data_IF_014275012628
#
_entry.id   IF_014275012628
#
_cell.length_a   1.000
_cell.length_b   1.000
_cell.length_c   1.000
_cell.angle_alpha   90.00
_cell.angle_beta   90.00
_cell.angle_gamma   90.00
#
_symmetry.space_group_name_H-M   'P 1'
#
loop_
_entity.id
_entity.type
_entity.pdbx_description
1 polymer ?
#
# COMPACT_ATOMS: atom_id res chain seq x y z
N UNK A 1 -1.78 3.14 4.51
CA UNK A 1 -0.80 4.17 5.21
C UNK A 1 -0.55 4.17 6.66
N UNK A 2 0.21 3.98 7.33
CA UNK A 2 0.55 5.01 8.77
C UNK A 2 0.73 6.36 8.53
N UNK A 3 -0.08 7.04 9.61
CA UNK A 3 -0.20 8.49 10.04
C UNK A 3 1.05 9.30 9.82
N UNK A 4 1.31 10.01 8.92
CA UNK A 4 2.74 10.58 8.54
C UNK A 4 3.41 11.34 9.55
N UNK A 5 2.19 12.36 10.38
CA UNK A 5 2.35 13.12 11.89
C UNK A 5 2.58 12.46 12.88
N UNK A 6 1.88 11.34 12.81
CA UNK A 6 2.43 10.08 13.78
C UNK A 6 4.05 9.82 13.62
N UNK A 7 4.18 9.50 12.28
CA UNK A 7 5.42 8.64 11.92
C UNK A 7 6.57 9.94 12.59
N UNK A 8 6.10 11.44 12.20
CA UNK A 8 7.18 12.32 12.28
C UNK A 8 7.42 12.52 13.93
N UNK A 9 6.45 12.63 14.59
CA UNK A 9 6.61 13.00 16.07
C UNK A 9 6.77 12.26 16.26
N UNK A 10 6.54 10.76 16.54
CA UNK A 10 6.95 9.29 17.50
C UNK A 10 7.81 8.89 16.73
N UNK A 11 9.24 9.16 15.94
CA UNK A 11 9.67 8.73 15.46
C UNK A 11 10.54 7.66 15.60
N UNK A 12 11.13 7.15 17.11
CA UNK A 12 11.74 5.83 17.41
C UNK A 12 10.94 5.07 18.10
N UNK A 13 10.12 5.20 18.29
CA UNK A 13 8.70 4.27 19.20
C UNK A 13 8.07 3.54 17.09
N UNK A 14 7.79 4.19 16.74
CA UNK A 14 7.53 3.63 15.51
C UNK A 14 8.67 3.45 14.47
N UNK A 15 9.80 3.45 14.41
CA UNK A 15 11.08 2.76 14.23
C UNK A 15 11.21 1.46 14.72
N UNK A 16 11.22 1.40 16.44
CA UNK A 16 11.03 0.02 17.01
C UNK A 16 9.80 -0.79 16.40
N UNK A 17 8.89 -0.04 16.42
CA UNK A 17 7.60 -0.99 15.54
C UNK A 17 7.96 -1.72 14.26
N UNK A 18 8.33 -0.83 13.46
CA UNK A 18 8.71 -1.26 11.98
C UNK A 18 10.19 -1.99 11.86
N UNK A 19 11.08 -2.07 12.64
CA UNK A 19 11.88 -2.97 12.62
C UNK A 19 11.85 -4.32 13.24
N UNK A 20 10.69 -4.65 14.36
CA UNK A 20 9.91 -5.55 14.08
C UNK A 20 8.85 -6.66 13.42
N UNK A 21 9.21 -6.03 12.36
CA UNK A 21 8.69 -6.17 10.71
C UNK A 21 9.46 -6.40 9.68
N UNK A 22 10.72 -6.34 10.06
CA UNK A 22 11.95 -6.33 9.15
C UNK A 22 12.23 -5.20 8.41
N UNK A 23 11.46 -4.08 8.92
CA UNK A 23 11.92 -2.82 7.84
C UNK A 23 13.78 -2.01 9.14
N UNK A 24 14.55 -2.25 7.39
CA UNK A 24 16.17 -1.56 7.44
C UNK A 24 16.09 -0.76 8.34
N UNK A 25 17.37 -0.48 9.03
CA UNK A 25 17.69 0.56 9.24
C UNK A 25 17.76 2.06 8.36
N UNK A 26 18.45 1.63 7.17
CA UNK A 26 18.51 2.79 6.18
C UNK A 26 17.48 3.16 5.36
N UNK A 27 16.36 2.34 5.43
CA UNK A 27 14.98 2.98 5.12
C UNK A 27 14.34 3.38 6.23
N UNK A 28 14.70 3.77 7.58
CA UNK A 28 14.09 4.79 8.62
C UNK A 28 14.91 5.56 8.27
N UNK A 29 16.16 5.50 8.76
CA UNK A 29 16.83 6.90 8.01
C UNK A 29 16.92 7.81 7.30
N UNK A 30 16.76 7.02 6.00
CA UNK A 30 16.18 8.19 4.32
C UNK A 30 14.40 8.86 4.92
N UNK A 31 13.62 7.72 5.46
CA UNK A 31 12.66 8.16 6.12
C UNK A 31 12.44 9.63 6.75
N UNK A 32 13.86 9.27 8.47
CA UNK A 32 13.77 10.76 8.85
C UNK A 32 14.30 11.75 7.56
N UNK A 33 15.26 11.43 7.01
CA UNK A 33 15.67 12.64 6.10
C UNK A 33 14.58 13.10 5.23
N UNK A 34 14.12 12.45 4.63
CA UNK A 34 12.68 13.15 4.08
C UNK A 34 11.63 13.91 5.00
N UNK A 35 11.20 13.33 6.02
CA UNK A 35 10.48 14.51 6.63
C UNK A 35 11.42 15.56 6.98
N UNK A 36 12.54 15.48 7.17
CA UNK A 36 13.53 16.70 7.49
C UNK A 36 13.65 17.49 6.12
N UNK A 37 13.74 17.06 5.14
CA UNK A 37 13.89 17.52 3.96
C UNK A 37 12.18 18.69 3.99
N UNK A 38 11.29 18.00 3.25
CA UNK A 38 10.16 18.15 3.60
C UNK A 38 9.75 19.43 4.50
N UNK A 39 10.52 19.79 5.32
CA UNK A 39 9.86 20.51 6.60
C UNK A 39 11.03 21.95 5.98
N UNK A 40 11.97 21.65 5.65
CA UNK A 40 12.85 22.90 5.53
C UNK A 40 12.36 23.40 4.14
N UNK A 41 12.01 22.81 2.88
CA UNK A 41 11.42 22.84 1.65
C UNK A 41 9.95 23.88 2.22
N UNK A 42 9.12 23.40 3.05
CA UNK A 42 7.78 24.48 3.22
C UNK A 42 8.21 25.38 4.28
N UNK A 43 9.33 25.04 5.12
CA UNK A 43 9.62 26.75 5.74
C UNK A 43 10.24 27.54 4.78
N UNK A 44 11.06 27.59 4.08
CA UNK A 44 11.54 28.45 2.79
C UNK A 44 10.70 28.85 1.90
N UNK A 45 9.44 27.74 1.72
CA UNK A 45 8.40 28.40 1.47
C UNK A 45 7.52 29.28 1.71
N UNK A 46 7.03 29.16 2.87
CA UNK A 46 6.44 29.83 3.80
C UNK A 46 7.04 31.21 4.16
N UNK A 47 8.03 31.07 4.76
CA UNK A 47 8.74 32.57 4.55
C UNK A 47 8.77 33.30 3.00
N UNK A 48 9.14 32.59 1.69
CA UNK A 48 8.60 33.12 0.69
C UNK A 48 7.66 33.72 0.38
N UNK A 49 6.49 33.04 0.43
CA UNK A 49 5.15 33.20 0.92
C UNK A 49 4.74 34.50 1.80
N UNK A 50 5.19 34.34 2.79
CA UNK A 50 5.36 36.08 3.73
C UNK A 50 5.90 37.33 3.53
N UNK A 51 6.79 37.26 2.96
CA UNK A 51 7.46 38.13 2.10
C UNK A 51 7.17 38.31 0.82
N UNK A 52 6.42 37.78 0.05
CA UNK A 52 5.45 38.31 -1.03
C UNK A 52 4.07 38.87 -0.62
N UNK A 53 3.26 38.20 0.14
CA UNK A 53 2.16 38.98 1.22
C UNK A 53 2.82 40.43 1.71
N UNK A 54 4.03 40.50 2.26
CA UNK A 54 4.17 41.80 2.94
C UNK A 54 4.59 42.82 1.92
N UNK A 55 5.30 42.49 0.67
CA UNK A 55 5.64 43.58 -0.14
C UNK A 55 4.29 43.80 -0.95
N UNK A 56 3.25 42.99 -1.20
CA UNK A 56 1.84 43.00 -2.25
C UNK A 56 1.45 43.65 -1.17
N UNK A 57 1.23 44.28 0.64
CA UNK A 57 0.58 44.75 1.01
C UNK A 57 1.11 46.17 1.18
N UNK A 58 2.23 46.27 0.99
CA UNK A 58 3.29 47.71 0.78
C UNK A 58 3.22 48.37 -0.55
N UNK A 59 3.19 47.42 -1.61
CA UNK A 59 2.73 47.79 -3.04
C UNK A 59 1.61 48.31 -3.37
N UNK A 60 0.20 47.84 -2.18
CA UNK A 60 -1.25 48.33 -2.94
C UNK A 60 -1.23 48.97 -1.99
N UNK A 61 -0.32 49.98 -0.90
CA UNK A 61 -0.38 51.29 -0.42
C UNK A 61 0.47 52.43 -0.85
N UNK A 62 1.59 52.28 -1.72
CA UNK A 62 2.08 52.83 -2.01
C UNK A 62 1.46 53.07 -3.52
N UNK A 63 0.63 52.52 -4.00
CA UNK A 63 -0.30 52.99 -5.27
C UNK A 63 -1.20 54.09 -4.77
N UNK A 64 -1.76 53.79 -3.57
CA UNK A 64 -2.57 54.85 -3.18
C UNK A 64 -1.85 55.99 -2.46
N UNK A 65 -1.04 56.09 -2.03
CA UNK A 65 0.04 57.30 -1.82
C UNK A 65 0.51 58.19 -3.10
N UNK A 66 0.26 57.34 -4.13
CA UNK A 66 1.58 58.09 -5.24
C UNK A 66 2.97 58.03 -5.68
N UNK A 67 3.17 57.04 -4.81
CA UNK A 67 4.85 56.80 -4.79
C UNK A 67 5.23 55.92 -5.60
N UNK A 68 6.85 56.35 -5.87
CA UNK A 68 7.10 55.54 -6.93
C UNK A 68 7.15 54.02 -6.18
N UNK A 69 6.41 53.19 -7.26
CA UNK A 69 6.41 51.51 -7.35
C UNK A 69 7.40 50.52 -7.91
N UNK A 70 8.34 51.16 -8.68
CA UNK A 70 9.15 50.30 -9.54
C UNK A 70 10.58 49.59 -9.14
N UNK A 71 10.93 50.03 -8.08
CA UNK A 71 11.74 48.89 -7.41
C UNK A 71 11.05 47.71 -6.76
N UNK A 72 9.87 48.16 -6.24
CA UNK A 72 8.78 47.30 -5.41
C UNK A 72 8.03 46.11 -6.34
N UNK A 73 7.91 46.91 -7.28
CA UNK A 73 6.94 45.77 -8.49
C UNK A 73 8.19 44.69 -8.69
N UNK A 74 9.61 44.88 -8.86
CA UNK A 74 10.80 44.03 -9.74
C UNK A 74 11.04 43.21 -7.96
N UNK A 75 10.97 43.62 -7.09
CA UNK A 75 10.60 42.87 -5.87
C UNK A 75 9.71 41.92 -5.86
N UNK A 76 8.78 42.33 -5.82
CA UNK A 76 7.52 41.56 -5.72
C UNK A 76 7.77 40.49 -7.29
N UNK A 77 7.69 40.83 -8.67
CA UNK A 77 8.11 40.00 -9.25
C UNK A 77 9.20 38.65 -9.56
N UNK A 78 10.33 39.51 -8.97
CA UNK A 78 11.40 38.53 -8.64
C UNK A 78 11.33 37.77 -7.68
N UNK A 79 10.30 38.08 -6.53
CA UNK A 79 9.84 36.67 -5.81
C UNK A 79 9.14 35.60 -5.65
N UNK A 80 8.48 36.01 -6.90
CA UNK A 80 7.00 35.50 -7.44
C UNK A 80 7.87 34.26 -8.47
N UNK A 81 8.99 34.73 -9.35
CA UNK A 81 9.75 34.01 -9.89
C UNK A 81 10.46 32.96 -9.02
N UNK A 82 10.97 33.75 -7.95
CA UNK A 82 12.14 32.41 -6.73
C UNK A 82 10.78 31.71 -6.42
N UNK A 83 9.79 31.91 -5.97
CA UNK A 83 8.69 31.07 -5.55
C UNK A 83 8.62 29.42 -6.15
N UNK A 84 8.55 29.72 -7.53
CA UNK A 84 8.55 28.42 -8.46
C UNK A 84 9.33 27.55 -8.46
N UNK A 85 10.55 27.36 -7.79
CA UNK A 85 11.53 26.16 -7.63
C UNK A 85 11.34 25.75 -6.17
N UNK A 86 11.08 26.69 -5.21
CA UNK A 86 10.63 26.60 -3.97
C UNK A 86 9.59 25.67 -3.91
N UNK A 87 7.82 26.26 -4.73
CA UNK A 87 7.05 24.98 -4.96
C UNK A 87 7.25 23.71 -5.08
N UNK A 88 7.93 23.65 -6.30
CA UNK A 88 8.69 22.15 -6.77
C UNK A 88 9.51 21.50 -5.81
N UNK A 89 10.51 22.04 -5.47
CA UNK A 89 10.89 21.36 -4.22
C UNK A 89 10.04 20.65 -3.44
N UNK A 90 9.08 21.30 -2.60
CA UNK A 90 8.02 21.33 -1.45
C UNK A 90 7.58 20.24 -2.06
N UNK A 91 6.97 19.88 -3.64
CA UNK A 91 6.37 18.87 -3.54
C UNK A 91 6.55 17.84 -3.82
N UNK A 92 8.13 18.06 -4.78
CA UNK A 92 9.08 16.49 -4.88
C UNK A 92 9.12 15.81 -3.17
N UNK A 93 9.75 16.08 -2.64
CA UNK A 93 9.92 16.54 -1.21
C UNK A 93 8.66 15.73 -0.58
N UNK A 94 7.59 15.97 -0.83
CA UNK A 94 6.08 15.36 -0.09
C UNK A 94 5.86 14.01 -0.98
N UNK A 95 6.03 14.30 -2.36
CA UNK A 95 6.11 12.98 -3.62
C UNK A 95 7.31 11.56 -3.23
N UNK A 96 8.56 12.00 -2.76
CA UNK A 96 9.18 10.85 -2.50
C UNK A 96 9.26 10.36 -0.73
N UNK A 97 8.51 11.64 0.24
CA UNK A 97 7.97 10.98 1.41
C UNK A 97 6.62 10.14 1.14
N UNK A 98 6.03 10.43 0.83
CA UNK A 98 5.05 9.94 0.75
C UNK A 98 4.94 8.25 -0.25
N UNK A 99 6.00 8.17 -0.87
CA UNK A 99 6.08 7.11 -2.04
C UNK A 99 6.78 5.93 -1.13
N UNK A 100 7.75 6.74 -0.05
CA UNK A 100 8.57 5.73 0.32
C UNK A 100 7.10 5.34 2.12
N UNK A 101 6.45 5.87 2.56
CA UNK A 101 5.49 5.62 3.45
C UNK A 101 4.14 4.62 2.86
N UNK A 102 3.89 4.74 1.34
CA UNK A 102 3.35 3.63 1.27
C UNK A 102 3.95 2.21 1.06
N UNK A 103 4.96 1.99 1.07
CA UNK A 103 5.72 0.85 1.11
C UNK A 103 6.12 0.01 2.24
N UNK A 104 5.42 0.96 3.56
CA UNK A 104 5.71 0.88 4.99
C UNK A 104 4.67 -0.30 5.37
N UNK A 105 5.12 -1.24 6.02
CA UNK A 105 4.19 -2.23 6.77
C UNK A 105 3.45 -1.53 7.79
N UNK A 106 2.41 -2.41 8.05
CA UNK A 106 1.88 -1.68 9.36
C UNK A 106 2.38 -1.96 10.56
N UNK A 107 2.02 -0.82 11.65
CA UNK A 107 2.99 -1.86 12.87
C UNK A 107 1.84 -2.79 13.48
N UNK A 108 2.76 -3.61 13.86
CA UNK A 108 2.41 -5.48 14.68
C UNK A 108 1.55 -4.58 15.92
N UNK A 109 -0.08 -5.14 16.29
CA UNK A 109 -0.73 -4.81 17.48
C UNK A 109 0.13 -5.25 18.90
N UNK A 110 0.40 -4.49 20.24
CA UNK A 110 1.17 -5.13 21.61
C UNK A 110 0.93 -6.26 21.56
N UNK A 111 0.05 -6.83 21.44
CA UNK A 111 -0.34 -8.62 21.67
C UNK A 111 0.53 -9.68 20.77
N UNK A 112 1.01 -9.00 19.48
CA UNK A 112 1.34 -9.52 18.50
C UNK A 112 2.78 -10.40 19.29
N UNK A 113 3.72 -11.55 19.62
CA UNK A 113 5.00 -12.01 19.69
C UNK A 113 5.45 -11.67 18.24
N UNK A 114 6.91 -11.46 19.08
CA UNK A 114 8.23 -11.12 18.44
C UNK A 114 8.56 -12.54 17.82
N UNK A 115 8.82 -12.26 17.09
CA UNK A 115 9.39 -13.67 15.92
C UNK A 115 10.08 -13.33 14.52
N UNK A 116 10.78 -13.95 14.02
CA UNK A 116 11.78 -13.67 12.81
C UNK A 116 10.88 -14.15 11.45
N UNK A 117 11.07 -15.71 11.75
CA UNK A 117 9.92 -16.38 10.39
C UNK A 117 8.89 -17.16 11.06
N UNK A 118 8.09 -18.08 10.17
CA UNK A 118 6.98 -19.26 10.65
C UNK A 118 7.68 -19.94 11.87
N UNK A 119 8.66 -20.15 11.91
CA UNK A 119 9.16 -21.04 13.25
C UNK A 119 8.27 -20.52 14.37
N UNK A 120 8.35 -19.11 14.80
CA UNK A 120 8.02 -18.47 16.06
C UNK A 120 6.53 -18.27 15.97
N UNK A 121 6.21 -18.98 15.23
CA UNK A 121 4.18 -18.77 15.22
C UNK A 121 3.78 -19.54 16.51
N UNK A 122 3.62 -18.88 17.55
CA UNK A 122 2.38 -19.73 18.80
C UNK A 122 1.45 -20.14 18.23
N UNK A 123 1.06 -21.62 18.41
CA UNK A 123 -0.32 -22.32 18.22
C UNK A 123 -1.54 -21.71 19.13
N UNK A 124 -2.29 -21.10 19.10
CA UNK A 124 -3.67 -20.84 19.95
C UNK A 124 -4.46 -21.84 20.45
N UNK A 125 -4.78 -23.20 19.45
CA UNK A 125 -5.67 -23.27 19.96
C UNK A 125 -5.47 -25.17 18.92
N UNK A 126 -6.04 -26.03 19.25
CA UNK A 126 -5.73 -27.15 18.29
C UNK A 126 -7.32 -27.57 18.28
N UNK A 127 -8.72 -28.22 17.46
CA UNK A 127 -9.83 -28.17 16.74
C UNK A 127 -9.55 -29.64 16.74
N UNK A 128 -10.41 -30.62 17.04
CA UNK A 128 -10.31 -31.91 16.53
C UNK A 128 -8.85 -32.64 16.83
N UNK A 129 -8.97 -33.74 16.28
CA UNK A 129 -7.33 -34.73 15.86
C UNK A 129 -7.60 -34.68 14.51
N UNK A 130 -6.57 -35.04 14.14
CA UNK A 130 -5.77 -35.46 12.68
C UNK A 130 -6.48 -36.71 12.46
N UNK A 131 -6.90 -37.71 11.54
CA UNK A 131 -7.15 -38.67 11.14
C UNK A 131 -6.08 -39.41 10.93
N UNK A 132 -6.61 -40.67 11.98
CA UNK A 132 -5.61 -41.99 11.82
C UNK A 132 -6.20 -42.68 10.39
N UNK A 133 -5.53 -42.96 9.65
CA UNK A 133 -5.10 -44.04 8.55
C UNK A 133 -4.95 -45.56 8.86
N UNK A 134 -5.83 -46.52 8.48
CA UNK A 134 -4.89 -47.33 8.71
C UNK A 134 -4.60 -48.33 7.03
N UNK A 135 -4.00 -47.16 6.38
CA UNK A 135 -3.55 -47.38 4.56
C UNK A 135 -2.51 -46.24 4.89
N UNK A 136 -1.61 -46.12 4.20
CA UNK A 136 -0.85 -45.18 3.60
C UNK A 136 -1.86 -43.89 3.07
N UNK A 137 -2.25 -42.99 3.44
CA UNK A 137 -2.91 -41.61 2.54
C UNK A 137 -2.26 -41.34 1.50
N UNK A 138 -2.85 -40.72 0.39
CA UNK A 138 -2.51 -40.69 -0.52
C UNK A 138 -2.62 -38.80 -0.59
N UNK A 139 -1.46 -38.08 -1.07
CA UNK A 139 -1.54 -36.98 -1.51
C UNK A 139 -2.62 -36.59 -2.74
N UNK A 140 -2.98 -35.30 -2.57
CA UNK A 140 -4.53 -34.73 -3.40
C UNK A 140 -4.72 -34.59 -4.78
N UNK A 141 -2.86 -34.47 -5.57
CA UNK A 141 -2.37 -34.86 -6.50
C UNK A 141 -2.73 -35.65 -7.05
N UNK A 142 -2.16 -36.65 -6.69
CA UNK A 142 -2.48 -38.40 -6.93
C UNK A 142 -3.34 -39.08 -6.72
N UNK A 143 -4.72 -38.61 -5.91
CA UNK A 143 -5.80 -38.89 -5.37
C UNK A 143 -6.62 -38.53 -6.84
N UNK A 144 -6.51 -37.16 -7.11
CA UNK A 144 -6.84 -36.18 -8.64
C UNK A 144 -6.22 -36.96 -9.72
N UNK A 145 -5.33 -36.96 -10.04
CA UNK A 145 -4.85 -37.59 -11.37
C UNK A 145 -5.57 -39.10 -11.12
N UNK A 146 -5.58 -40.45 -10.41
CA UNK A 146 -5.80 -41.43 -10.34
C UNK A 146 -7.49 -41.20 -10.55
N UNK A 147 -8.45 -40.48 -10.28
CA UNK A 147 -9.70 -40.63 -10.45
C UNK A 147 -10.14 -39.40 -11.73
N UNK A 148 -9.50 -38.70 -12.51
CA UNK A 148 -9.81 -38.26 -13.27
C UNK A 148 -10.21 -36.73 -13.26
N UNK A 149 -10.24 -36.32 -11.94
CA UNK A 149 -10.70 -35.44 -11.04
C UNK A 149 -10.15 -33.89 -11.19
N UNK A 150 -8.92 -34.09 -11.52
CA UNK A 150 -7.72 -33.16 -11.76
C UNK A 150 -7.25 -33.16 -12.91
N UNK A 151 -7.07 -32.27 -13.43
CA UNK A 151 -6.31 -32.10 -15.07
C UNK A 151 -5.35 -31.09 -15.25
N UNK A 152 -4.22 -31.22 -14.99
CA UNK A 152 -3.05 -30.74 -14.80
C UNK A 152 -2.25 -30.12 -16.00
N UNK A 153 -1.80 -31.54 -16.94
CA UNK A 153 -1.71 -31.50 -18.46
C UNK A 153 -2.21 -30.40 -19.02
N UNK A 154 -3.74 -30.15 -19.29
CA UNK A 154 -4.77 -29.76 -19.89
C UNK A 154 -5.09 -28.40 -18.90
N UNK A 155 -4.40 -28.05 -17.54
CA UNK A 155 -4.44 -26.89 -17.35
C UNK A 155 -3.37 -25.93 -17.87
N UNK A 156 -2.12 -26.36 -17.92
CA UNK A 156 -0.94 -26.16 -18.82
C UNK A 156 -1.19 -25.65 -19.87
N UNK A 157 -1.44 -26.86 -20.90
CA UNK A 157 -1.93 -26.61 -22.31
C UNK A 157 -3.15 -25.27 -22.78
N UNK A 158 -3.85 -24.93 -21.87
CA UNK A 158 -4.96 -23.99 -22.15
C UNK A 158 -4.27 -22.63 -21.39
N UNK A 159 -3.74 -22.63 -20.39
CA UNK A 159 -2.80 -21.38 -19.60
C UNK A 159 -1.58 -21.53 -19.55
N UNK A 160 -0.81 -21.92 -18.41
CA UNK A 160 0.70 -21.90 -18.26
C UNK A 160 0.32 -23.06 -16.59
N UNK A 161 2.08 -23.16 -16.24
CA UNK A 161 2.06 -23.22 -14.97
C UNK A 161 1.53 -22.69 -13.60
N UNK A 162 1.01 -24.31 -12.48
CA UNK A 162 0.03 -23.55 -11.84
C UNK A 162 -1.53 -23.45 -12.06
N UNK A 163 -2.13 -23.69 -13.58
CA UNK A 163 -3.47 -23.78 -13.49
C UNK A 163 -3.51 -25.21 -13.77
N UNK A 164 -4.96 -25.28 -13.65
CA UNK A 164 -5.63 -26.61 -13.61
C UNK A 164 -7.05 -27.09 -13.96
N UNK A 165 -7.17 -27.74 -14.69
CA UNK A 165 -9.03 -28.05 -15.09
C UNK A 165 -9.58 -28.95 -13.84
N UNK A 166 -10.89 -28.63 -13.16
CA UNK A 166 -11.50 -29.59 -12.69
C UNK A 166 -12.25 -30.50 -13.51
N UNK A 167 -12.88 -31.60 -13.40
CA UNK A 167 -14.02 -32.12 -14.01
C UNK A 167 -14.87 -33.03 -13.21
N UNK A 168 -16.02 -33.37 -13.90
CA UNK A 168 -17.33 -34.01 -13.30
C UNK A 168 -17.35 -33.92 -11.56
N UNK A 169 -17.34 -34.81 -10.93
CA UNK A 169 -17.87 -34.60 -9.77
C UNK A 169 -16.99 -33.35 -9.14
N UNK A 170 -15.64 -33.22 -9.28
CA UNK A 170 -14.79 -32.35 -8.57
C UNK A 170 -15.19 -30.99 -9.11
N UNK A 171 -15.00 -30.78 -10.15
CA UNK A 171 -15.97 -29.77 -10.40
C UNK A 171 -16.68 -29.41 -9.57
N UNK A 172 -17.99 -30.45 -9.44
CA UNK A 172 -19.28 -30.33 -8.78
C UNK A 172 -19.28 -29.52 -7.63
N UNK A 173 -18.39 -30.32 -6.79
CA UNK A 173 -17.59 -30.33 -5.19
C UNK A 173 -16.92 -28.88 -4.72
N UNK A 174 -16.21 -28.09 -6.19
CA UNK A 174 -15.66 -26.94 -5.52
C UNK A 174 -17.15 -26.09 -6.00
N UNK A 175 -17.83 -25.69 -6.75
CA UNK A 175 -19.52 -25.64 -6.94
C UNK A 175 -20.00 -25.44 -5.50
N UNK A 176 -19.84 -26.53 -5.05
CA UNK A 176 -20.85 -26.62 -3.95
C UNK A 176 -20.11 -26.09 -2.40
N UNK A 177 -18.89 -26.52 -2.59
CA UNK A 177 -18.05 -25.58 -1.02
C UNK A 177 -18.05 -24.45 -1.57
N UNK A 178 -18.14 -23.75 -2.61
CA UNK A 178 -17.95 -22.44 -2.38
C UNK A 178 -19.90 -21.66 -1.70
N UNK A 179 -21.02 -22.43 -2.58
CA UNK A 179 -22.11 -22.08 -1.87
C UNK A 179 -22.21 -22.38 -0.58
N UNK A 180 -21.37 -23.64 -0.30
CA UNK A 180 -21.50 -24.27 1.25
C UNK A 180 -21.45 -22.49 2.15
N UNK A 181 -19.94 -21.80 1.93
CA UNK A 181 -19.58 -20.83 2.21
C UNK A 181 -20.36 -19.43 2.49
N UNK A 182 -20.81 -19.28 0.91
CA UNK A 182 -21.88 -18.37 0.66
C UNK A 182 -22.94 -18.25 1.96
N UNK A 183 -23.85 -19.20 1.75
CA UNK A 183 -25.08 -19.67 2.60
C UNK A 183 -24.53 -19.41 4.23
N UNK A 184 -23.19 -19.99 4.31
CA UNK A 184 -22.79 -20.21 5.70
C UNK A 184 -22.56 -18.84 6.12
N UNK A 185 -21.89 -18.05 5.43
CA UNK A 185 -21.92 -16.67 5.55
C UNK A 185 -22.85 -15.73 6.02
N UNK A 186 -23.74 -15.97 4.84
CA UNK A 186 -24.78 -14.86 5.33
C UNK A 186 -25.88 -15.18 5.92
N UNK A 187 -25.51 -16.40 6.47
CA UNK A 187 -26.13 -16.42 7.65
C UNK A 187 -26.21 -16.12 9.40
N UNK A 188 -24.75 -15.65 8.82
CA UNK A 188 -24.12 -14.83 10.29
C UNK A 188 -23.92 -13.09 10.01
N UNK A 189 -25.02 -12.65 8.90
CA UNK A 189 -25.18 -11.64 8.76
C UNK A 189 -24.29 -10.80 8.03
N UNK A 190 -23.29 -11.71 7.14
CA UNK A 190 -22.34 -10.92 5.77
C UNK A 190 -23.31 -10.70 4.77
N UNK A 191 -23.24 -9.52 4.42
CA UNK A 191 -23.69 -8.94 2.90
C UNK A 191 -23.78 -9.75 1.71
N UNK A 192 -24.11 -10.87 0.97
CA UNK A 192 -23.33 -11.12 -0.16
C UNK A 192 -23.29 -10.00 -1.43
N UNK A 193 -21.90 -9.81 -2.01
CA UNK A 193 -21.44 -9.03 -2.93
C UNK A 193 -21.39 -9.71 -4.53
N UNK A 194 -21.39 -9.64 -5.55
CA UNK A 194 -20.72 -9.86 -6.85
C UNK A 194 -20.01 -9.02 -7.00
N UNK A 195 -18.98 -8.76 -6.91
CA UNK A 195 -17.88 -7.64 -7.73
C UNK A 195 -17.45 -7.88 -8.40
N UNK A 196 -16.94 -6.54 -9.79
CA UNK A 196 -15.01 -6.91 -10.47
C UNK A 196 -14.73 -7.72 -10.00
N UNK A 197 -13.69 -8.46 -11.02
CA UNK A 197 -12.82 -9.24 -10.53
C UNK A 197 -11.44 -8.73 -10.78
N UNK A 198 -11.35 -7.54 -12.00
CA UNK A 198 -10.51 -6.14 -12.62
C UNK A 198 -10.44 -5.81 -11.10
N UNK A 199 -9.29 -4.77 -10.93
CA UNK A 199 -9.15 -3.99 -10.08
C UNK A 199 -8.09 -2.77 -10.64
N UNK A 200 -8.27 -1.37 -10.93
CA UNK A 200 -7.65 -0.22 -11.05
C UNK A 200 -6.73 -0.40 -9.75
N UNK A 201 -5.62 0.32 -10.03
CA UNK A 201 -4.24 0.93 -9.31
C UNK A 201 -4.82 1.93 -7.79
N UNK A 202 -5.80 2.54 -7.81
CA UNK A 202 -6.29 3.05 -6.63
C UNK A 202 -6.75 2.06 -5.66
N UNK A 203 -7.71 1.33 -6.05
CA UNK A 203 -8.58 0.10 -5.31
C UNK A 203 -7.47 -0.87 -4.86
N UNK A 204 -6.25 -1.40 -5.13
CA UNK A 204 -5.25 -1.72 -4.97
C UNK A 204 -4.15 -0.94 -3.95
N UNK A 205 -3.69 -0.18 -4.36
CA UNK A 205 -3.14 0.66 -3.52
C UNK A 205 -3.87 1.25 -1.99
N UNK A 206 -5.13 1.25 -1.90
CA UNK A 206 -5.85 1.08 -0.96
C UNK A 206 -5.85 -0.06 0.53
N UNK A 207 -6.00 -1.02 -0.22
CA UNK A 207 -5.70 -2.52 0.54
C UNK A 207 -4.51 -2.86 0.55
N UNK A 208 -3.24 -2.14 -0.05
CA UNK A 208 -1.89 -1.98 0.10
C UNK A 208 -1.41 -3.18 -1.07
N UNK A 209 -1.94 -3.78 -1.82
CA UNK A 209 -1.17 -4.41 -3.21
C UNK A 209 -0.32 -4.03 -3.62
N UNK A 210 -0.55 -2.33 -4.14
CA UNK A 210 0.52 -1.82 -4.87
C UNK A 210 0.73 -0.66 -3.57
N UNK A 211 1.98 -0.01 -3.79
CA UNK A 211 2.95 -0.35 -5.09
C UNK A 211 3.76 -1.47 -4.74
N UNK A 212 4.17 -2.20 -3.74
CA UNK A 212 4.91 -3.11 -2.99
C UNK A 212 5.17 -4.93 -3.61
N UNK A 213 3.79 -4.84 -4.10
CA UNK A 213 3.80 -6.51 -4.77
C UNK A 213 2.81 -6.25 -6.28
N UNK A 214 3.50 -5.37 -6.92
CA UNK A 214 3.03 -5.10 -8.15
C UNK A 214 3.19 -6.62 -8.70
N UNK A 215 4.51 -6.66 -9.03
CA UNK A 215 5.00 -8.30 -9.43
C UNK A 215 4.16 -9.67 -8.98
N UNK A 216 3.53 -9.37 -7.91
CA UNK A 216 2.59 -10.70 -7.70
C UNK A 216 1.15 -10.69 -8.43
N UNK A 217 0.68 -9.59 -9.32
CA UNK A 217 -0.43 -9.46 -10.13
C UNK A 217 -0.49 -9.72 -11.06
N UNK A 218 -1.46 -10.02 -11.42
CA UNK A 218 -2.03 -9.81 -13.30
C UNK A 218 -2.15 -8.22 -13.57
N UNK A 219 -1.22 -8.18 -14.61
CA UNK A 219 -1.89 -6.52 -15.18
C UNK A 219 -2.30 -6.45 -16.70
N UNK A 220 -3.74 -6.30 -16.70
CA UNK A 220 -3.93 -6.33 -18.31
C UNK A 220 -3.03 -4.97 -19.21
N UNK A 221 -2.33 -5.15 -20.18
CA UNK A 221 -1.56 -4.16 -20.54
C UNK A 221 -3.01 -3.23 -21.42
N UNK A 222 -2.05 -2.03 -21.67
CA UNK A 222 -2.61 -1.12 -22.07
C UNK A 222 -3.69 -0.41 -20.93
N UNK A 223 -3.99 -0.98 -19.94
CA UNK A 223 -5.37 -0.72 -19.29
C UNK A 223 -4.77 -0.26 -17.53
N UNK A 224 -5.64 0.40 -16.66
CA UNK A 224 -5.31 0.41 -15.38
C UNK A 224 -6.43 -0.29 -14.97
N UNK A 225 -6.07 -1.75 -15.32
CA UNK A 225 -7.02 -2.85 -14.77
C UNK A 225 -5.76 -4.14 -14.34
N UNK A 226 -5.99 -4.31 -13.35
CA UNK A 226 -5.12 -5.87 -12.47
C UNK A 226 -5.79 -6.55 -12.38
#
# INVERSE_FOLDING_TARGET
MIDLKYLQNNFDEASAKLQKKGVDTVTLENLQNLFTSLKEANATLEASKAEQNSMSKLFGQYMREGKDITELKAKVDANKEAMVPLQEKAREAEEALYSIALAMPNFPDDTVPEGVDEEDNVELRKVLEPKSFSFEPKEHWALAEANGWIDFERGVKLAKSRFSVLRGEAARLERALINFFLDTNATKGFEELCVPFMNNATMLQGTGQLPKFEDDLFKIDGEDLY
#
